data_IF_813778209984
#
_entry.id   IF_813778209984
#
_cell.length_a   1.000
_cell.length_b   1.000
_cell.length_c   1.000
_cell.angle_alpha   90.00
_cell.angle_beta   90.00
_cell.angle_gamma   90.00
#
_symmetry.space_group_name_H-M   'P 1'
#
loop_
_entity.id
_entity.type
_entity.pdbx_description
1 polymer ?
#
# COMPACT_ATOMS: atom_id res chain seq x y z
N UNK A 1 -15.79 -5.18 -11.13
CA UNK A 1 -16.03 -4.09 -10.11
C UNK A 1 -14.84 -2.78 -9.97
N UNK A 2 -15.46 -1.77 -9.91
CA UNK A 2 -15.03 -0.34 -9.66
C UNK A 2 -14.08 -0.56 -8.43
N UNK A 3 -13.04 0.34 -7.97
CA UNK A 3 -12.53 0.70 -6.72
C UNK A 3 -12.32 1.87 -6.73
N UNK A 4 -12.53 2.46 -5.58
CA UNK A 4 -13.26 3.79 -5.20
C UNK A 4 -12.03 4.03 -4.66
N UNK A 5 -10.51 3.41 -4.36
CA UNK A 5 -9.01 4.10 -4.28
C UNK A 5 -8.82 4.52 -5.28
N UNK A 6 -8.84 3.52 -6.28
CA UNK A 6 -8.23 3.57 -7.85
C UNK A 6 -8.56 4.95 -8.25
N UNK A 7 -10.10 4.66 -8.44
CA UNK A 7 -10.72 5.94 -8.97
C UNK A 7 -10.05 7.55 -8.04
N UNK A 8 -10.22 7.52 -6.68
CA UNK A 8 -9.11 8.52 -6.64
C UNK A 8 -8.07 9.15 -6.56
N UNK A 9 -7.52 8.22 -7.20
CA UNK A 9 -5.91 8.16 -7.75
C UNK A 9 -6.14 7.96 -9.08
N UNK A 10 -6.78 7.95 -9.99
CA UNK A 10 -6.59 8.29 -11.14
C UNK A 10 -7.71 9.70 -12.22
N UNK A 11 -8.34 9.28 -11.42
CA UNK A 11 -9.50 10.62 -11.66
C UNK A 11 -8.64 11.98 -11.92
N UNK A 12 -9.52 12.35 -13.50
CA UNK A 12 -8.68 13.59 -13.88
C UNK A 12 -9.78 14.46 -13.12
N UNK A 13 -10.89 14.61 -12.46
CA UNK A 13 -11.64 15.42 -11.95
C UNK A 13 -10.57 15.57 -10.89
N UNK A 14 -10.60 16.73 -10.21
CA UNK A 14 -9.86 17.47 -9.11
C UNK A 14 -10.77 17.22 -7.59
N UNK A 15 -11.99 17.61 -8.02
CA UNK A 15 -13.02 17.56 -6.67
C UNK A 15 -12.94 15.80 -6.18
N UNK A 16 -13.13 14.88 -7.51
CA UNK A 16 -12.68 13.33 -6.83
C UNK A 16 -11.32 12.91 -6.50
N UNK A 17 -10.73 13.49 -7.09
CA UNK A 17 -9.00 13.54 -6.90
C UNK A 17 -8.66 13.40 -5.33
N UNK A 18 -9.16 15.01 -4.95
CA UNK A 18 -8.78 15.26 -4.02
C UNK A 18 -9.23 15.12 -2.08
N UNK A 19 -10.32 14.27 -2.89
CA UNK A 19 -11.17 13.69 -1.67
C UNK A 19 -10.29 12.80 -0.46
N UNK A 20 -10.28 13.17 0.60
CA UNK A 20 -9.39 12.41 1.50
C UNK A 20 -9.56 11.08 1.83
N UNK A 21 -8.67 10.66 1.98
CA UNK A 21 -8.57 8.61 2.22
C UNK A 21 -9.18 8.54 3.33
N UNK A 22 -9.33 9.60 4.57
CA UNK A 22 -10.39 9.43 5.77
C UNK A 22 -11.61 9.46 5.35
N UNK A 23 -12.02 9.97 4.45
CA UNK A 23 -13.66 10.56 4.09
C UNK A 23 -13.97 9.00 3.28
N UNK A 24 -13.07 8.91 2.72
CA UNK A 24 -13.50 7.56 1.60
C UNK A 24 -13.35 6.05 2.66
N UNK A 25 -13.04 6.02 3.77
CA UNK A 25 -12.44 4.63 4.63
C UNK A 25 -13.93 4.84 5.56
N UNK A 26 -14.46 6.27 5.91
CA UNK A 26 -15.24 6.11 7.15
C UNK A 26 -16.70 5.28 6.53
N UNK A 27 -16.67 4.67 8.03
CA UNK A 27 -18.19 3.85 7.83
C UNK A 27 -18.02 2.55 6.63
N UNK A 28 -16.96 2.29 6.15
CA UNK A 28 -16.69 1.17 5.23
C UNK A 28 -16.64 -0.38 6.29
N UNK A 29 -17.15 -1.63 5.71
CA UNK A 29 -16.41 -2.28 6.59
C UNK A 29 -15.40 -2.83 6.32
N UNK A 30 -14.86 -4.38 6.98
CA UNK A 30 -14.05 -4.92 7.19
C UNK A 30 -13.43 -5.20 5.05
N UNK A 31 -14.71 -6.05 4.80
CA UNK A 31 -14.67 -6.57 3.48
C UNK A 31 -14.46 -5.77 2.15
N UNK A 32 -14.89 -4.30 2.48
CA UNK A 32 -14.28 -3.54 1.17
C UNK A 32 -12.53 -2.99 1.73
N UNK A 33 -12.34 -3.44 3.41
CA UNK A 33 -10.69 -2.85 2.94
C UNK A 33 -9.98 -4.31 2.09
N UNK A 34 -10.40 -5.43 2.69
CA UNK A 34 -9.99 -6.45 1.58
C UNK A 34 -9.76 -6.56 0.20
N UNK A 35 -10.64 -6.06 0.00
CA UNK A 35 -11.42 -5.58 -1.72
C UNK A 35 -10.14 -4.46 -1.78
N UNK A 36 -10.72 -3.40 -1.79
CA UNK A 36 -9.80 -2.73 -2.01
C UNK A 36 -7.77 -2.22 -2.11
N UNK A 37 -7.48 -3.04 -0.96
CA UNK A 37 -6.19 -2.89 -0.56
C UNK A 37 -5.52 -4.06 -1.47
N UNK A 38 -6.64 -5.27 -2.21
CA UNK A 38 -5.65 -6.23 -2.81
C UNK A 38 -5.72 -5.59 -4.54
N UNK A 39 -7.06 -4.87 -4.59
CA UNK A 39 -7.25 -4.17 -6.41
C UNK A 39 -6.40 -2.81 -5.97
N UNK A 40 -5.55 -2.80 -5.02
CA UNK A 40 -4.71 -1.27 -5.03
C UNK A 40 -2.71 -2.15 -4.86
N UNK A 41 -2.77 -3.22 -4.78
CA UNK A 41 -2.18 -3.40 -4.74
C UNK A 41 -1.68 -4.43 -6.09
N UNK A 42 -2.41 -5.16 -6.61
CA UNK A 42 -2.47 -5.44 -7.86
C UNK A 42 -2.15 -3.64 -9.07
N UNK A 43 -3.05 -2.82 -8.58
CA UNK A 43 -2.65 -1.69 -9.26
C UNK A 43 -1.66 -1.21 -9.33
N UNK A 44 -0.86 -1.10 -8.07
CA UNK A 44 0.64 -0.37 -8.41
C UNK A 44 1.58 -1.36 -9.25
N UNK A 45 1.62 -2.73 -9.22
CA UNK A 45 2.57 -3.55 -9.85
C UNK A 45 2.48 -3.70 -11.16
N UNK A 46 1.34 -2.77 -12.00
CA UNK A 46 0.94 -2.53 -13.15
C UNK A 46 0.88 -1.07 -13.83
N UNK A 47 1.02 -0.57 -12.84
CA UNK A 47 0.93 1.28 -13.04
C UNK A 47 2.32 1.99 -13.43
N UNK A 48 1.87 2.17 -14.81
CA UNK A 48 3.31 2.77 -15.40
C UNK A 48 3.45 4.35 -15.03
N UNK A 49 2.31 5.25 -14.67
CA UNK A 49 2.55 6.37 -14.02
C UNK A 49 2.85 6.51 -12.81
N UNK A 50 4.29 7.04 -12.56
CA UNK A 50 5.15 7.00 -11.15
C UNK A 50 4.27 7.46 -9.97
N UNK A 51 3.36 8.78 -10.25
CA UNK A 51 2.50 9.73 -9.62
C UNK A 51 1.23 8.82 -9.08
N UNK A 52 0.91 7.78 -9.97
CA UNK A 52 -0.19 7.36 -9.37
C UNK A 52 -0.04 5.75 -8.53
N UNK A 53 1.60 5.18 -9.25
CA UNK A 53 1.44 4.45 -8.29
C UNK A 53 2.34 4.50 -7.26
N UNK A 54 3.11 5.56 -6.72
CA UNK A 54 3.25 6.65 -5.13
C UNK A 54 2.07 6.56 -4.83
N UNK A 55 1.39 7.37 -5.31
CA UNK A 55 0.16 7.70 -4.47
C UNK A 55 -0.48 6.00 -3.93
N UNK A 56 -0.77 5.08 -4.80
CA UNK A 56 -1.46 4.08 -4.21
C UNK A 56 -0.26 3.57 -3.19
N UNK A 57 1.18 3.18 -3.37
CA UNK A 57 1.72 3.01 -2.30
C UNK A 57 1.74 3.46 -1.06
N UNK A 58 1.65 5.04 -0.64
CA UNK A 58 1.03 5.66 0.32
C UNK A 58 -0.45 5.28 0.90
N UNK A 59 -1.29 4.91 -0.11
CA UNK A 59 -2.25 4.88 0.53
C UNK A 59 -2.56 3.62 1.00
N UNK A 60 -1.90 2.60 -0.04
CA UNK A 60 -2.00 0.88 1.10
C UNK A 60 -1.16 1.37 2.64
N UNK A 61 0.07 2.13 2.61
CA UNK A 61 0.68 2.46 3.80
C UNK A 61 -0.45 2.97 4.76
N UNK A 62 -0.93 4.10 4.34
CA UNK A 62 -1.58 4.32 5.47
C UNK A 62 -2.91 4.20 6.02
N UNK A 63 -3.90 3.16 4.42
CA UNK A 63 -4.96 1.87 5.58
C UNK A 63 -4.20 0.70 6.10
N UNK A 64 -3.60 0.58 6.25
CA UNK A 64 -2.69 -0.53 7.00
C UNK A 64 -1.93 0.31 8.07
N UNK A 65 -2.01 1.26 8.56
CA UNK A 65 -1.07 1.65 9.50
C UNK A 65 -2.49 2.16 10.07
N UNK A 66 -3.72 2.85 9.81
CA UNK A 66 -4.23 4.25 10.62
C UNK A 66 -5.64 3.53 10.35
N UNK A 67 -6.12 2.92 9.21
CA UNK A 67 -7.68 2.64 9.07
C UNK A 67 -8.10 1.09 9.74
N UNK A 68 -7.38 0.08 9.11
CA UNK A 68 -6.95 -1.09 9.32
C UNK A 68 -7.20 -1.65 10.64
N UNK A 69 -6.37 -1.13 11.42
CA UNK A 69 -6.85 -1.18 13.55
C UNK A 69 -8.05 -0.74 13.83
N UNK A 70 -8.68 -0.20 13.19
CA UNK A 70 -9.85 0.43 13.72
C UNK A 70 -10.95 -0.71 13.39
N UNK A 71 -11.06 -1.58 12.61
CA UNK A 71 -11.73 -2.40 11.68
C UNK A 71 -11.31 -3.61 11.99
N UNK A 72 -10.58 -3.88 12.98
CA UNK A 72 -9.85 -5.27 13.27
C UNK A 72 -10.44 -5.73 14.64
N UNK A 73 -11.14 -7.20 15.17
CA UNK A 73 -10.78 -7.40 15.75
C UNK A 73 -9.64 -7.79 16.54
N UNK A 74 -9.31 -7.34 18.12
CA UNK A 74 -7.41 -7.33 18.52
C UNK A 74 -7.43 -8.69 18.17
N UNK A 75 -6.17 -8.59 17.66
CA UNK A 75 -5.56 -10.29 17.61
C UNK A 75 -3.93 -9.79 17.29
N UNK A 76 -3.58 -10.76 18.10
CA UNK A 76 -2.29 -11.18 18.39
C UNK A 76 -1.51 -11.65 17.23
N UNK A 77 -1.37 -11.34 16.06
CA UNK A 77 -0.55 -11.92 14.94
C UNK A 77 1.24 -12.12 15.19
N UNK A 78 1.67 -13.32 14.49
CA UNK A 78 2.95 -13.46 14.35
C UNK A 78 3.25 -12.85 13.27
N UNK A 79 4.31 -12.24 12.70
CA UNK A 79 5.03 -11.91 11.61
C UNK A 79 6.20 -13.14 11.54
N UNK A 80 5.87 -13.71 10.32
CA UNK A 80 6.80 -14.17 9.44
C UNK A 80 8.15 -13.68 9.55
N UNK A 81 9.36 -14.74 9.76
CA UNK A 81 10.70 -13.89 9.84
C UNK A 81 11.40 -13.74 8.32
N UNK A 82 10.83 -14.46 7.62
CA UNK A 82 11.50 -14.24 6.18
C UNK A 82 11.00 -12.95 5.65
N UNK A 83 9.71 -11.95 5.60
CA UNK A 83 9.26 -11.74 5.40
C UNK A 83 9.85 -10.51 6.01
N UNK A 84 10.30 -10.33 7.24
CA UNK A 84 11.21 -9.87 8.16
C UNK A 84 12.65 -9.16 7.72
N UNK A 85 12.96 -10.46 7.27
CA UNK A 85 14.53 -10.33 6.89
C UNK A 85 14.44 -9.54 5.12
N UNK A 86 13.62 -9.79 4.80
CA UNK A 86 13.54 -9.04 2.97
C UNK A 86 13.28 -7.74 3.35
N UNK A 87 12.30 -7.08 4.25
CA UNK A 87 11.99 -5.97 4.75
C UNK A 87 13.96 -4.92 5.15
N UNK A 88 14.76 -5.64 5.68
CA UNK A 88 15.39 -5.32 6.15
C UNK A 88 16.92 -5.36 4.90
N UNK A 89 16.75 -6.34 4.14
CA UNK A 89 17.26 -6.57 3.17
C UNK A 89 16.91 -5.48 1.60
N UNK A 90 16.46 -4.56 2.23
CA UNK A 90 15.53 -3.61 1.54
C UNK A 90 14.69 -4.33 0.26
N UNK A 91 14.27 -5.46 0.06
CA UNK A 91 13.75 -6.67 -0.94
C UNK A 91 12.36 -6.37 -0.37
N UNK A 92 11.98 -5.31 -0.80
CA UNK A 92 10.43 -4.55 -0.62
C UNK A 92 9.37 -5.25 -1.16
N UNK A 93 9.30 -5.93 -2.37
CA UNK A 93 8.44 -6.88 -3.12
C UNK A 93 8.55 -8.03 -2.46
N UNK A 94 9.45 -8.70 -2.26
CA UNK A 94 9.52 -10.15 -1.77
C UNK A 94 8.70 -9.90 -0.26
N UNK A 95 8.99 -8.91 0.41
CA UNK A 95 9.07 -8.44 2.02
C UNK A 95 7.09 -8.34 2.05
N UNK A 96 6.21 -7.54 0.95
CA UNK A 96 5.37 -7.43 0.84
C UNK A 96 4.78 -8.67 0.23
N UNK A 97 4.99 -9.73 -0.74
CA UNK A 97 4.43 -10.54 -1.01
C UNK A 97 4.14 -11.94 0.32
N UNK A 98 5.64 -11.78 1.10
CA UNK A 98 5.00 -12.91 2.02
C UNK A 98 4.54 -12.48 3.58
N UNK A 99 4.01 -10.74 3.41
CA UNK A 99 3.02 -10.55 4.43
C UNK A 99 1.61 -10.54 3.50
N UNK A 100 1.48 -10.43 2.91
CA UNK A 100 0.14 -10.82 2.23
C UNK A 100 0.09 -11.83 2.20
N UNK A 101 1.02 -12.78 1.78
CA UNK A 101 0.37 -14.62 1.84
C UNK A 101 0.00 -14.61 3.46
N UNK A 102 0.68 -14.42 4.49
CA UNK A 102 0.20 -13.90 5.66
C UNK A 102 -0.74 -13.48 5.78
N UNK A 103 -1.36 -12.80 5.52
CA UNK A 103 -2.77 -11.72 5.64
C UNK A 103 -3.69 -12.44 5.18
N UNK A 104 -3.52 -13.50 4.24
CA UNK A 104 -4.38 -14.62 3.39
C UNK A 104 -4.60 -15.97 4.26
N UNK A 105 -3.71 -16.08 4.34
CA UNK A 105 -3.57 -17.31 5.23
C UNK A 105 -4.34 -17.54 6.76
N UNK A 106 -4.02 -16.47 7.77
CA UNK A 106 -4.25 -16.22 9.04
C UNK A 106 -5.14 -15.26 9.48
N UNK A 107 -5.17 -14.34 8.08
CA UNK A 107 -6.12 -13.02 8.38
C UNK A 107 -5.69 -12.22 9.05
N UNK A 108 -6.24 -10.89 8.75
CA UNK A 108 -5.51 -9.62 9.26
C UNK A 108 -5.07 -9.59 10.66
N UNK A 109 -3.98 -8.73 11.18
CA UNK A 109 -3.46 -8.65 12.15
C UNK A 109 -3.14 -7.51 12.63
N UNK A 110 -2.33 -7.27 13.64
CA UNK A 110 -1.88 -5.37 14.44
C UNK A 110 -0.42 -5.43 13.39
N UNK A 111 0.32 -6.86 13.87
CA UNK A 111 1.60 -6.78 13.29
C UNK A 111 1.69 -7.47 12.10
N UNK A 112 1.00 -7.95 11.05
CA UNK A 112 0.66 -7.94 9.40
C UNK A 112 0.89 -6.60 9.23
N UNK A 113 -0.48 -6.13 9.44
CA UNK A 113 -0.29 -4.95 9.13
C UNK A 113 0.24 -3.61 9.45
N UNK A 114 1.16 -3.30 10.95
CA UNK A 114 2.27 -2.44 10.85
C UNK A 114 3.74 -3.09 9.85
N UNK A 115 3.44 -4.37 9.59
CA UNK A 115 4.62 -4.80 8.26
C UNK A 115 4.22 -4.37 7.16
N UNK A 116 3.08 -4.49 6.94
CA UNK A 116 3.10 -3.99 5.17
C UNK A 116 2.31 -2.80 5.05
N UNK A 117 2.21 -1.79 5.98
CA UNK A 117 2.57 -0.48 6.40
C UNK A 117 4.06 0.23 6.06
N UNK A 118 4.90 -1.01 6.88
CA UNK A 118 5.95 -0.16 6.97
C UNK A 118 6.74 -0.58 5.27
N UNK A 119 6.48 -1.82 5.18
CA UNK A 119 7.20 -2.35 3.85
C UNK A 119 6.41 -1.15 2.42
N UNK A 120 5.04 -0.95 2.45
CA UNK A 120 4.56 -0.57 1.38
C UNK A 120 5.67 0.99 1.63
N UNK A 121 5.32 1.60 2.84
CA UNK A 121 6.05 3.18 2.75
C UNK A 121 7.42 3.19 2.47
N UNK A 122 8.39 1.88 2.71
CA UNK A 122 9.85 2.07 2.28
C UNK A 122 9.91 2.38 0.80
N UNK A 123 9.20 1.17 0.18
CA UNK A 123 8.94 0.87 -1.34
C UNK A 123 8.03 2.11 -1.93
N UNK A 124 7.99 3.13 -1.39
CA UNK A 124 7.00 4.18 -2.09
C UNK A 124 8.13 5.41 -2.18
N UNK A 125 9.05 5.57 -1.17
CA UNK A 125 10.69 6.42 -1.17
C UNK A 125 11.83 5.53 -1.57
N UNK A 126 11.43 4.43 -1.75
CA UNK A 126 12.57 3.93 -3.25
C UNK A 126 12.28 4.16 -4.56
N UNK A 127 10.92 3.87 -4.66
CA UNK A 127 10.39 4.43 -5.64
C UNK A 127 10.79 5.72 -6.60
N UNK A 128 10.53 6.99 -5.73
CA UNK A 128 10.54 8.34 -5.82
C UNK A 128 12.30 8.43 -5.72
N UNK A 129 13.16 7.98 -4.88
CA UNK A 129 14.45 7.95 -4.99
C UNK A 129 15.16 7.35 -6.50
N UNK A 130 14.89 6.35 -6.98
CA UNK A 130 14.95 5.77 -7.82
C UNK A 130 14.51 6.60 -9.19
N UNK A 131 13.43 7.30 -9.33
CA UNK A 131 12.96 8.47 -10.25
C UNK A 131 13.78 9.34 -10.33
N UNK A 132 14.50 10.35 -9.04
CA UNK A 132 15.11 11.23 -8.84
C UNK A 132 16.16 11.25 -9.56
N UNK A 133 16.92 10.02 -9.00
CA UNK A 133 18.38 9.45 -10.10
C UNK A 133 18.12 9.24 -11.23
N UNK A 134 17.53 9.02 -11.61
CA UNK A 134 16.72 8.48 -13.31
C UNK A 134 16.88 10.01 -14.35
N UNK A 135 15.82 11.05 -13.49
CA UNK A 135 15.60 12.20 -13.75
C UNK A 135 16.78 12.80 -14.37
N UNK A 136 17.95 13.00 -12.68
CA UNK A 136 19.39 13.88 -12.83
C UNK A 136 20.12 12.82 -13.80
N UNK A 137 20.17 11.82 -14.18
CA UNK A 137 21.03 11.16 -15.18
C UNK A 137 20.88 11.22 -16.85
N UNK A 138 19.52 11.86 -16.72
CA UNK A 138 18.92 12.05 -18.09
C UNK A 138 19.33 13.81 -18.53
N UNK A 139 19.56 14.10 -17.60
CA UNK A 139 20.05 15.92 -17.84
C UNK A 139 21.20 15.77 -17.78
N UNK A 140 21.49 15.28 -19.01
CA UNK A 140 23.10 15.95 -19.47
C UNK A 140 22.61 16.64 -19.98
N UNK A 141 22.89 18.31 -19.92
CA UNK A 141 22.24 19.46 -20.35
C UNK A 141 22.60 19.71 -21.53
#
# INVERSE_FOLDING_TARGET
MNSDLIELITSDDSATRNVSLEATCNGKPSSWYEQETAALDAFRRRCDNLYHRVRALFFLSALHRYHWPSVLDATQGRLPYDGFSHLLERRFHESIDVFLARLRADGPSDAVCSALASAYRQLAFQTLADQVRHSVRTFVG
#
